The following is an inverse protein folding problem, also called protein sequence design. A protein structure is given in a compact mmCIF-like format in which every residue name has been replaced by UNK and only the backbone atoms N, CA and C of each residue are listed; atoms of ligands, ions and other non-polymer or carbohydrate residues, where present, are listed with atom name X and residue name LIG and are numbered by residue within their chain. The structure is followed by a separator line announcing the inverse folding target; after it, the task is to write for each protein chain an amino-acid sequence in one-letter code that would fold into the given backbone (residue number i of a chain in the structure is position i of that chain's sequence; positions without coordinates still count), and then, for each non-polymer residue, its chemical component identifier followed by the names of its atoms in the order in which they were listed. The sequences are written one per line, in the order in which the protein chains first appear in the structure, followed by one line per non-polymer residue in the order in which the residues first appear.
data_IF_985757650933
#
_entry.id   IF_985757650933
#
_cell.length_a   1.000
_cell.length_b   1.000
_cell.length_c   1.000
_cell.angle_alpha   90.00
_cell.angle_beta   90.00
_cell.angle_gamma   90.00
#
_symmetry.space_group_name_H-M   'P 1'
#
loop_
_entity.id
_entity.type
_entity.pdbx_description
1 polymer ?
#
# COMPACT_ATOMS: atom_id res chain seq x y z
N UNK A 1 35.07 -3.85 17.19
CA UNK A 1 33.96 -3.65 18.54
C UNK A 1 33.75 -2.20 18.63
N UNK A 2 33.21 -1.06 17.89
CA UNK A 2 32.46 -0.01 18.40
C UNK A 2 31.26 -0.23 17.73
N UNK A 3 30.11 0.19 18.55
CA UNK A 3 29.04 0.83 18.99
C UNK A 3 27.83 0.71 17.71
N UNK A 4 27.22 -0.24 17.86
CA UNK A 4 25.93 -0.25 17.29
C UNK A 4 25.09 0.81 17.56
N UNK A 5 25.03 2.45 17.61
CA UNK A 5 24.36 2.94 18.31
C UNK A 5 22.82 3.13 17.88
N UNK A 6 21.91 2.68 18.25
CA UNK A 6 20.37 2.44 17.75
C UNK A 6 19.84 3.38 16.96
N UNK A 7 19.44 3.02 15.78
CA UNK A 7 19.05 4.37 14.70
C UNK A 7 18.19 5.48 15.83
N UNK A 8 17.71 6.64 15.36
CA UNK A 8 16.68 7.64 15.90
C UNK A 8 15.41 6.84 15.48
N UNK A 9 14.49 7.43 15.69
CA UNK A 9 13.05 7.43 15.18
C UNK A 9 12.76 8.55 14.02
N UNK A 10 13.10 9.79 14.16
CA UNK A 10 13.63 10.39 13.21
C UNK A 10 14.40 10.09 11.80
N UNK A 11 15.52 9.31 11.75
CA UNK A 11 16.03 8.20 10.94
C UNK A 11 15.28 7.22 10.47
N UNK A 12 14.33 6.29 11.33
CA UNK A 12 13.49 5.21 10.85
C UNK A 12 12.22 5.91 10.03
N UNK A 13 11.58 6.64 9.96
CA UNK A 13 10.22 7.75 10.22
C UNK A 13 10.88 8.67 8.20
N UNK A 14 12.09 9.17 8.02
CA UNK A 14 12.61 9.48 6.97
C UNK A 14 12.63 8.84 6.35
N UNK A 15 13.13 7.46 6.56
CA UNK A 15 13.61 6.27 5.71
C UNK A 15 12.89 5.21 5.54
N UNK A 16 11.04 5.62 6.10
CA UNK A 16 10.11 5.20 5.91
C UNK A 16 9.13 6.15 4.67
N UNK A 17 9.26 7.10 5.15
CA UNK A 17 8.79 8.39 4.27
C UNK A 17 9.52 8.38 2.50
N UNK A 18 10.33 7.83 2.34
CA UNK A 18 11.65 7.70 1.74
C UNK A 18 12.67 9.15 1.26
N UNK A 19 12.73 9.96 2.26
CA UNK A 19 13.06 11.04 2.31
C UNK A 19 14.34 11.53 2.27
N UNK A 20 15.00 9.97 2.62
CA UNK A 20 16.84 10.15 2.86
C UNK A 20 17.12 10.54 2.17
N UNK A 21 17.28 11.19 0.76
CA UNK A 21 18.02 12.11 0.31
C UNK A 21 17.66 13.46 0.23
N UNK A 22 18.77 14.11 0.44
CA UNK A 22 18.70 15.14 1.31
C UNK A 22 17.83 16.63 0.43
N UNK A 23 18.23 16.76 -1.01
CA UNK A 23 17.12 17.26 -1.71
C UNK A 23 15.40 16.69 -1.67
N UNK A 24 15.02 15.86 -0.88
CA UNK A 24 13.82 15.67 -1.22
C UNK A 24 13.67 15.62 0.64
N UNK A 25 13.89 15.84 0.97
CA UNK A 25 13.96 15.85 2.64
C UNK A 25 13.92 17.58 2.56
N UNK A 26 14.65 18.40 2.03
CA UNK A 26 14.95 19.36 2.33
C UNK A 26 13.60 19.84 1.24
N UNK A 27 12.57 20.01 0.58
CA UNK A 27 11.64 20.26 -0.39
C UNK A 27 10.57 19.75 0.47
N UNK A 28 10.51 18.66 1.41
CA UNK A 28 9.53 18.54 2.27
C UNK A 28 9.41 19.54 3.15
N UNK A 29 10.38 19.69 3.92
CA UNK A 29 11.03 20.76 4.77
C UNK A 29 10.34 21.71 4.90
N UNK A 30 11.08 22.45 3.42
CA UNK A 30 10.23 24.16 3.09
C UNK A 30 9.02 24.02 2.90
N UNK A 31 7.87 23.15 2.27
CA UNK A 31 6.95 22.57 2.29
C UNK A 31 6.22 22.92 3.87
N UNK A 32 6.73 22.38 4.68
CA UNK A 32 6.12 22.19 5.69
C UNK A 32 6.39 23.31 7.33
N UNK A 33 7.51 24.20 6.44
CA UNK A 33 7.77 25.50 7.18
C UNK A 33 6.90 26.75 6.54
N UNK A 34 6.60 26.99 5.19
CA UNK A 34 5.57 27.22 4.41
C UNK A 34 3.93 27.37 4.99
N UNK A 35 3.68 26.32 5.25
CA UNK A 35 2.42 26.03 5.86
C UNK A 35 1.84 26.24 6.88
N UNK A 36 2.97 26.28 7.80
CA UNK A 36 2.96 26.76 8.86
C UNK A 36 3.13 28.50 9.64
N UNK A 37 3.90 28.90 8.03
CA UNK A 37 3.53 30.44 8.17
C UNK A 37 2.76 30.74 7.58
N UNK A 38 1.44 30.29 6.69
CA UNK A 38 0.72 30.63 6.33
C UNK A 38 -0.50 30.58 7.46
N UNK A 39 -0.28 29.04 8.21
CA UNK A 39 -1.85 29.37 8.96
C UNK A 39 -1.61 29.64 9.86
N UNK A 40 -0.15 30.33 10.67
CA UNK A 40 0.15 31.04 12.45
C UNK A 40 0.49 32.19 11.71
N UNK A 41 1.04 32.67 10.95
CA UNK A 41 0.88 33.94 10.36
C UNK A 41 2.48 34.30 10.62
N UNK A 42 3.26 33.38 10.88
CA UNK A 42 4.52 33.73 11.48
C UNK A 42 5.64 33.77 10.58
N UNK A 43 6.39 35.19 9.86
CA UNK A 43 7.17 35.84 8.83
C UNK A 43 8.36 34.96 8.76
N UNK A 44 8.67 34.60 10.09
CA UNK A 44 10.19 34.23 10.11
C UNK A 44 10.10 32.57 9.97
N UNK A 45 8.76 31.89 9.83
CA UNK A 45 9.30 30.40 9.06
C UNK A 45 9.35 30.78 7.07
N UNK A 46 8.54 31.29 6.92
CA UNK A 46 8.73 31.74 5.43
C UNK A 46 9.91 31.68 4.64
N UNK A 47 10.51 30.44 4.19
CA UNK A 47 11.85 30.40 3.17
C UNK A 47 12.92 29.51 3.90
N UNK A 48 12.45 29.13 5.24
CA UNK A 48 13.22 28.29 6.39
C UNK A 48 13.21 26.79 5.37
N UNK A 49 14.49 26.64 5.35
CA UNK A 49 15.38 25.38 5.23
C UNK A 49 15.97 25.17 6.14
N UNK A 50 16.69 24.09 5.29
CA UNK A 50 17.72 23.20 6.31
C UNK A 50 18.82 22.83 5.51
N UNK A 51 20.27 22.91 6.05
CA UNK A 51 21.55 22.72 5.31
C UNK A 51 21.65 21.38 5.31
N UNK A 52 22.40 20.55 4.16
CA UNK A 52 22.76 19.35 3.96
C UNK A 52 23.55 18.73 4.97
N UNK A 53 24.58 19.59 5.55
CA UNK A 53 25.47 19.33 7.02
C UNK A 53 24.72 18.67 8.06
N UNK A 54 23.40 19.80 8.12
CA UNK A 54 22.17 19.35 9.53
C UNK A 54 21.16 18.34 9.32
N UNK A 55 21.25 17.99 8.09
CA UNK A 55 19.84 17.09 7.54
C UNK A 55 20.85 15.74 7.95
N UNK A 56 22.21 15.67 7.69
CA UNK A 56 23.01 14.63 8.08
C UNK A 56 23.05 14.04 9.03
N UNK A 57 23.36 15.48 10.08
CA UNK A 57 23.79 15.48 11.69
C UNK A 57 22.25 14.44 11.98
N UNK A 58 21.28 15.00 11.98
CA UNK A 58 20.00 14.54 11.92
C UNK A 58 19.85 13.38 11.82
N UNK A 59 20.09 13.12 10.53
CA UNK A 59 19.92 11.60 10.04
C UNK A 59 20.78 10.38 10.42
N UNK A 60 22.23 11.36 11.03
CA UNK A 60 23.08 10.02 11.65
C UNK A 60 22.52 9.63 13.06
N UNK A 61 22.19 10.75 13.92
CA UNK A 61 21.68 10.80 15.07
C UNK A 61 23.11 11.24 15.82
N UNK A 62 23.68 12.19 15.40
CA UNK A 62 24.89 12.69 16.14
C UNK A 62 24.35 14.15 16.85
N UNK A 63 23.54 14.64 16.86
CA UNK A 63 22.57 15.30 17.77
C UNK A 63 23.16 15.55 19.40
N UNK A 64 23.88 16.20 19.47
CA UNK A 64 24.58 16.53 21.76
C UNK A 64 23.45 17.65 22.01
N UNK A 65 22.63 18.02 21.23
CA UNK A 65 21.99 19.51 21.80
C UNK A 65 20.83 19.55 20.75
N UNK A 66 19.35 20.13 21.45
CA UNK A 66 18.11 19.93 20.68
C UNK A 66 18.25 20.81 18.78
N UNK A 67 17.71 21.12 17.96
CA UNK A 67 17.62 22.16 17.11
C UNK A 67 16.92 23.47 17.41
N UNK A 68 17.00 24.14 16.78
CA UNK A 68 16.92 25.50 16.98
C UNK A 68 14.83 25.43 17.20
N UNK A 69 14.29 26.33 17.77
CA UNK A 69 13.01 26.10 17.98
C UNK A 69 12.30 25.99 16.73
N UNK A 70 12.51 27.38 16.04
CA UNK A 70 11.52 27.10 14.63
C UNK A 70 11.97 25.84 14.25
N UNK A 71 12.90 24.76 13.60
CA UNK A 71 13.31 23.75 13.29
C UNK A 71 12.75 22.97 13.82
N UNK A 72 12.51 22.81 15.11
CA UNK A 72 11.46 21.83 15.83
C UNK A 72 9.86 22.19 15.85
N UNK A 73 9.74 23.53 15.65
CA UNK A 73 8.24 23.14 14.79
C UNK A 73 8.26 22.72 13.43
N UNK A 74 9.07 23.15 12.71
CA UNK A 74 8.71 22.21 11.06
C UNK A 74 8.66 21.16 11.38
N UNK A 75 9.88 20.55 12.28
CA UNK A 75 10.33 18.70 12.28
C UNK A 75 9.01 17.97 12.83
N UNK A 76 8.31 18.70 13.93
CA UNK A 76 6.94 18.52 14.64
C UNK A 76 5.89 18.25 13.90
N UNK A 77 5.87 19.02 12.92
CA UNK A 77 4.65 19.36 12.12
C UNK A 77 4.80 18.35 11.17
N UNK A 78 6.32 17.98 10.32
CA UNK A 78 6.72 16.84 9.27
C UNK A 78 5.86 16.02 9.95
N UNK A 79 6.08 15.35 11.04
CA UNK A 79 6.40 14.24 11.64
C UNK A 79 4.35 13.95 12.39
N UNK A 80 4.41 14.84 12.60
CA UNK A 80 3.21 14.73 14.18
C UNK A 80 3.48 14.28 15.15
N UNK A 81 4.60 14.66 15.37
CA UNK A 81 5.71 13.86 17.05
C UNK A 81 6.53 14.72 17.54
N UNK A 82 6.49 14.98 18.85
CA UNK A 82 7.41 15.81 19.63
C UNK A 82 8.98 15.59 19.15
N UNK A 83 9.71 16.35 19.23
CA UNK A 83 10.69 16.52 18.66
C UNK A 83 12.03 15.79 19.44
N UNK A 84 11.89 15.48 20.62
CA UNK A 84 12.37 14.90 21.19
C UNK A 84 12.23 13.39 21.40
N UNK A 85 10.61 13.03 20.69
CA UNK A 85 10.57 11.96 20.81
C UNK A 85 11.57 11.13 19.25
N UNK A 86 11.42 11.82 18.14
CA UNK A 86 12.04 11.90 16.86
C UNK A 86 13.29 11.52 16.80
N UNK A 87 14.18 12.41 17.62
CA UNK A 87 15.23 12.65 18.43
C UNK A 87 16.04 11.29 18.84
N UNK A 88 14.99 10.79 19.68
CA UNK A 88 15.16 9.35 20.74
C UNK A 88 15.54 8.22 20.06
N UNK A 89 16.52 7.34 20.44
CA UNK A 89 16.73 5.78 20.32
C UNK A 89 15.30 5.25 19.15
N UNK A 90 15.69 4.49 18.29
CA UNK A 90 14.29 3.90 18.17
C UNK A 90 13.89 3.00 18.19
N UNK A 91 12.57 2.87 19.37
CA UNK A 91 11.93 1.28 20.14
C UNK A 91 12.39 -0.12 19.23
N UNK A 92 12.90 -0.82 19.96
CA UNK A 92 13.01 -2.49 18.90
C UNK A 92 11.42 -2.51 18.15
N UNK A 93 12.01 -3.49 17.24
CA UNK A 93 10.98 -3.87 16.64
C UNK A 93 10.02 -5.00 17.09
N UNK A 94 8.92 -4.22 17.49
CA UNK A 94 7.94 -5.13 18.39
C UNK A 94 7.59 -4.56 19.73
N UNK A 95 7.93 -3.38 20.17
CA UNK A 95 7.63 -2.55 21.88
C UNK A 95 7.14 -1.59 21.06
N UNK A 96 6.13 -1.16 22.12
CA UNK A 96 5.61 0.11 21.84
C UNK A 96 6.10 0.84 23.19
N UNK A 97 6.65 2.18 23.20
CA UNK A 97 6.67 2.92 24.89
C UNK A 97 5.68 4.28 24.10
N UNK A 98 4.86 4.61 24.81
CA UNK A 98 3.64 5.62 25.46
C UNK A 98 3.77 6.46 24.71
N UNK A 99 3.28 7.30 23.70
CA UNK A 99 2.82 8.38 23.58
C UNK A 99 1.81 8.44 24.81
N UNK A 100 2.10 9.69 25.58
CA UNK A 100 1.28 10.10 26.33
C UNK A 100 0.25 10.86 26.08
N UNK A 101 -0.96 10.67 26.35
CA UNK A 101 -2.41 11.36 25.74
C UNK A 101 -1.84 13.08 26.46
N UNK A 102 -2.07 13.73 25.53
CA UNK A 102 -3.18 14.76 25.67
C UNK A 102 -4.27 15.04 24.91
N UNK A 103 -5.58 15.03 25.50
CA UNK A 103 -6.58 15.40 25.72
C UNK A 103 -7.19 15.65 23.84
N UNK A 104 -7.99 14.85 23.83
CA UNK A 104 -9.50 15.26 23.00
C UNK A 104 -10.13 14.25 22.64
N UNK A 105 -10.01 12.91 22.59
CA UNK A 105 -11.37 11.87 22.53
C UNK A 105 -11.05 10.73 23.82
N UNK A 106 -11.42 11.31 25.11
CA UNK A 106 -11.74 10.35 25.78
C UNK A 106 -13.19 10.60 26.51
N UNK A 107 -13.76 9.15 25.42
CA UNK A 107 -15.42 8.86 25.76
C UNK A 107 -15.42 7.05 24.85
N UNK A 108 -14.07 7.03 24.37
CA UNK A 108 -14.14 5.60 23.86
C UNK A 108 -13.71 4.48 24.82
N UNK A 109 -15.00 3.65 25.29
CA UNK A 109 -14.61 2.75 26.28
C UNK A 109 -14.08 1.15 26.10
N UNK A 110 -12.56 1.73 26.55
CA UNK A 110 -11.26 0.11 26.27
C UNK A 110 -11.74 -1.23 25.92
N UNK A 111 -12.94 -1.26 26.84
CA UNK A 111 -13.92 -2.65 26.85
C UNK A 111 -14.98 -2.52 25.25
N UNK A 112 -15.30 -1.92 24.45
CA UNK A 112 -15.80 -1.78 23.21
C UNK A 112 -14.41 -2.42 22.16
N UNK A 113 -13.31 -1.62 22.02
CA UNK A 113 -12.73 -2.35 21.53
C UNK A 113 -12.16 -3.90 21.82
N UNK A 114 -11.86 -4.22 22.52
CA UNK A 114 -12.23 -5.54 23.33
C UNK A 114 -13.11 -6.65 22.45
N UNK A 115 -14.58 -5.96 22.56
CA UNK A 115 -15.64 -6.75 22.47
C UNK A 115 -16.00 -6.87 20.69
N UNK A 116 -15.61 -6.23 20.10
CA UNK A 116 -15.63 -5.79 18.21
C UNK A 116 -14.14 -6.67 18.36
N UNK A 117 -13.23 -6.59 18.92
CA UNK A 117 -12.17 -7.76 18.18
C UNK A 117 -12.86 -8.94 19.01
N UNK A 118 -13.49 -9.23 19.89
CA UNK A 118 -13.96 -10.92 20.23
C UNK A 118 -15.14 -11.12 19.23
N UNK A 119 -16.02 -9.82 19.20
CA UNK A 119 -16.90 -10.04 17.87
C UNK A 119 -16.47 -10.87 16.43
N UNK A 120 -15.57 -9.94 16.13
CA UNK A 120 -14.96 -10.10 15.15
C UNK A 120 -14.27 -11.42 14.74
N UNK A 121 -13.74 -11.80 15.91
CA UNK A 121 -12.58 -13.35 16.08
C UNK A 121 -13.70 -14.18 16.13
N UNK A 122 -15.39 -13.85 16.77
CA UNK A 122 -16.16 -15.09 17.08
C UNK A 122 -16.56 -15.03 15.06
N UNK A 123 -17.28 -14.27 14.60
CA UNK A 123 -17.23 -14.42 12.89
C UNK A 123 -16.89 -14.90 12.27
N UNK A 124 -15.34 -14.81 12.30
CA UNK A 124 -14.30 -15.38 11.50
C UNK A 124 -14.09 -17.05 12.07
N UNK A 125 -14.19 -17.13 13.25
CA UNK A 125 -14.54 -18.86 13.31
C UNK A 125 -16.05 -19.30 13.07
N UNK A 126 -17.62 -18.86 12.86
CA UNK A 126 -18.60 -19.21 12.22
C UNK A 126 -18.39 -19.34 10.99
N UNK A 127 -17.78 -18.38 10.21
CA UNK A 127 -17.44 -18.36 9.03
C UNK A 127 -16.41 -19.53 8.46
N UNK A 128 -15.69 -19.95 9.68
CA UNK A 128 -14.68 -21.22 9.00
C UNK A 128 -15.02 -22.07 9.19
N UNK A 129 -15.87 -22.60 9.82
CA UNK A 129 -16.65 -23.84 10.55
C UNK A 129 -17.54 -23.68 9.13
N UNK A 130 -18.73 -22.94 8.49
CA UNK A 130 -19.58 -22.86 7.58
C UNK A 130 -19.38 -23.83 6.52
N UNK A 131 -17.86 -23.29 6.31
CA UNK A 131 -16.78 -23.38 5.29
C UNK A 131 -16.39 -25.13 5.55
N UNK A 132 -16.30 -25.50 6.34
CA UNK A 132 -15.84 -26.87 6.93
C UNK A 132 -16.73 -27.68 6.96
N UNK A 133 -18.20 -27.44 7.29
CA UNK A 133 -19.20 -28.06 7.33
C UNK A 133 -19.88 -28.45 6.80
N UNK A 134 -20.14 -28.05 5.37
CA UNK A 134 -20.90 -27.61 4.40
C UNK A 134 -20.28 -29.25 3.28
N UNK A 135 -19.12 -29.88 3.85
CA UNK A 135 -18.47 -30.82 3.33
C UNK A 135 -18.93 -31.00 1.54
N UNK A 136 -19.24 -32.01 1.19
CA UNK A 136 -18.65 -32.40 -0.51
C UNK A 136 -18.95 -31.61 -1.39
N UNK A 137 -19.49 -30.99 -1.06
CA UNK A 137 -19.71 -29.60 -2.31
C UNK A 137 -19.76 -28.22 -1.19
N UNK A 138 -18.86 -27.59 -1.51
CA UNK A 138 -18.97 -26.27 -0.82
C UNK A 138 -20.16 -25.26 -1.71
N UNK A 139 -21.45 -25.10 -0.47
CA UNK A 139 -22.53 -24.08 -0.84
C UNK A 139 -22.46 -22.89 -1.30
N UNK A 140 -23.68 -22.33 -2.16
CA UNK A 140 -23.22 -21.11 -2.86
C UNK A 140 -23.28 -19.96 -1.36
N UNK A 141 -23.50 -20.15 -0.08
CA UNK A 141 -23.31 -19.54 1.19
C UNK A 141 -22.09 -18.78 0.73
N UNK A 142 -21.36 -20.07 0.70
CA UNK A 142 -19.48 -19.71 1.37
C UNK A 142 -19.04 -19.10 0.63
N UNK A 143 -19.80 -19.29 -0.76
CA UNK A 143 -18.72 -18.45 -1.84
C UNK A 143 -19.72 -16.83 -2.01
N UNK A 144 -21.05 -16.49 -1.67
CA UNK A 144 -21.51 -15.61 -1.55
C UNK A 144 -20.21 -14.96 -0.39
N UNK A 145 -20.50 -15.43 1.46
CA UNK A 145 -19.54 -14.97 1.89
C UNK A 145 -18.28 -14.33 1.64
N UNK A 146 -17.59 -15.18 1.21
CA UNK A 146 -15.69 -15.01 0.57
C UNK A 146 -16.14 -13.22 -0.43
N UNK A 147 -17.03 -13.62 -1.67
CA UNK A 147 -17.31 -12.43 -2.25
C UNK A 147 -17.50 -11.34 -1.91
N UNK A 148 -18.53 -11.14 -0.39
CA UNK A 148 -18.69 -10.41 0.55
C UNK A 148 -18.02 -9.68 1.05
N UNK A 149 -16.70 -10.80 2.14
CA UNK A 149 -15.99 -9.98 2.87
C UNK A 149 -14.81 -9.95 1.73
N UNK A 150 -14.47 -10.52 0.11
CA UNK A 150 -13.67 -9.57 -0.25
C UNK A 150 -13.86 -7.85 -0.98
N UNK A 151 -15.39 -8.00 -0.90
CA UNK A 151 -15.79 -6.50 -1.46
C UNK A 151 -15.16 -5.53 -0.47
N UNK A 152 -15.86 -6.20 0.79
CA UNK A 152 -15.47 -5.28 2.20
C UNK A 152 -14.17 -4.95 2.14
N UNK A 153 -12.84 -5.60 2.54
CA UNK A 153 -11.61 -5.95 2.53
C UNK A 153 -11.21 -4.59 1.30
N UNK A 154 -11.63 -4.65 -0.08
CA UNK A 154 -11.39 -4.55 -1.06
C UNK A 154 -11.29 -2.33 -0.44
N UNK A 155 -12.65 -2.63 -0.52
CA UNK A 155 -13.49 -1.01 -0.25
C UNK A 155 -12.53 -0.45 0.94
N UNK A 156 -12.10 -1.07 1.73
CA UNK A 156 -11.78 -0.82 3.30
C UNK A 156 -10.25 -0.43 2.91
N UNK A 157 -9.39 -1.11 2.00
CA UNK A 157 -8.37 -1.27 1.97
C UNK A 157 -7.54 0.43 2.50
N UNK A 158 -7.93 1.25 1.05
CA UNK A 158 -7.37 2.38 1.29
C UNK A 158 -7.71 3.64 2.29
N UNK A 159 -8.46 3.21 3.43
CA UNK A 159 -9.17 4.11 4.24
C UNK A 159 -8.94 3.02 5.47
N UNK A 160 -8.52 2.38 5.99
CA UNK A 160 -8.97 1.80 7.30
C UNK A 160 -7.63 1.28 7.76
N UNK A 161 -6.75 1.15 8.41
CA UNK A 161 -5.27 0.87 8.81
C UNK A 161 -4.75 -0.89 8.62
N UNK A 162 -3.85 -0.97 7.70
CA UNK A 162 -3.39 -2.31 6.84
C UNK A 162 -3.66 -3.51 8.76
N UNK A 163 -3.02 -2.99 9.67
CA UNK A 163 -3.05 -4.04 10.78
C UNK A 163 -4.89 -4.83 11.64
N UNK A 164 -5.64 -3.48 11.16
CA UNK A 164 -7.01 -4.20 11.43
C UNK A 164 -7.30 -5.11 10.23
N UNK A 165 -7.09 -4.93 9.54
CA UNK A 165 -7.71 -5.81 8.15
C UNK A 165 -6.89 -7.24 7.71
N UNK A 166 -5.47 -6.82 7.94
CA UNK A 166 -4.48 -8.73 7.96
C UNK A 166 -4.90 -9.66 8.04
N UNK A 167 -5.88 -9.76 9.14
CA UNK A 167 -6.20 -10.74 9.53
C UNK A 167 -7.39 -11.38 8.88
N UNK A 168 -8.37 -10.55 8.29
CA UNK A 168 -9.19 -11.24 8.04
C UNK A 168 -8.54 -11.12 6.19
N UNK A 169 -8.09 -10.72 5.44
CA UNK A 169 -7.31 -11.34 4.50
C UNK A 169 -6.64 -12.19 4.30
N UNK A 170 -5.54 -12.65 5.77
CA UNK A 170 -5.22 -14.14 5.69
C UNK A 170 -6.20 -15.10 6.03
N UNK A 171 -7.16 -14.61 6.82
CA UNK A 171 -8.50 -15.91 7.15
C UNK A 171 -8.91 -16.45 6.02
N UNK A 172 -9.32 -15.18 4.77
CA UNK A 172 -10.25 -15.33 3.33
C UNK A 172 -9.02 -16.28 2.30
N UNK A 173 -8.04 -15.92 2.25
CA UNK A 173 -6.61 -16.33 1.51
C UNK A 173 -6.84 -17.96 1.62
N UNK A 174 -6.45 -18.51 2.94
CA UNK A 174 -6.74 -19.34 3.75
C UNK A 174 -7.74 -20.18 4.10
N UNK A 175 -8.64 -19.97 3.87
CA UNK A 175 -9.72 -20.55 3.43
C UNK A 175 -10.81 -20.78 2.23
N UNK A 176 -10.47 -19.44 1.48
CA UNK A 176 -9.97 -19.93 -0.42
C UNK A 176 -9.15 -21.55 -0.71
N UNK A 177 -8.01 -21.20 -0.12
CA UNK A 177 -7.29 -22.05 -0.54
C UNK A 177 -7.14 -23.54 -0.01
N UNK A 178 -7.65 -23.52 0.96
CA UNK A 178 -8.39 -25.18 1.75
C UNK A 178 -9.35 -25.94 1.35
N UNK A 179 -10.10 -24.92 0.35
CA UNK A 179 -11.40 -25.30 0.22
C UNK A 179 -10.91 -25.82 -1.70
N UNK A 180 -10.06 -25.01 -2.24
CA UNK A 180 -9.70 -25.67 -3.92
C UNK A 180 -8.55 -26.52 -3.25
N UNK A 181 -7.58 -26.92 -2.00
CA UNK A 181 -7.16 -28.12 -1.79
C UNK A 181 -7.86 -29.49 -1.39
N UNK A 182 -8.85 -29.29 -1.14
CA UNK A 182 -10.06 -30.10 -0.60
C UNK A 182 -10.29 -31.08 -2.01
N UNK A 183 -10.37 -30.51 -3.14
CA UNK A 183 -10.83 -30.69 -4.21
C UNK A 183 -12.46 -31.15 -4.72
N UNK A 184 -12.76 -30.53 -3.67
CA UNK A 184 -14.43 -31.20 -3.34
C UNK A 184 -15.54 -30.34 -4.24
N UNK A 185 -14.88 -29.36 -5.06
CA UNK A 185 -15.54 -28.64 -5.54
C UNK A 185 -16.04 -28.92 -7.18
N UNK A 186 -17.28 -27.92 -7.82
CA UNK A 186 -17.67 -27.86 -9.22
C UNK A 186 -16.64 -26.96 -10.13
N UNK A 187 -16.50 -27.49 -11.83
CA UNK A 187 -15.62 -26.67 -12.30
C UNK A 187 -15.60 -25.17 -12.26
N UNK A 188 -17.25 -24.60 -12.24
CA UNK A 188 -17.81 -23.76 -11.82
C UNK A 188 -17.01 -22.59 -10.90
N UNK A 189 -18.06 -23.64 -10.08
CA UNK A 189 -16.69 -22.57 -8.37
C UNK A 189 -15.64 -22.87 -8.10
N UNK A 190 -14.78 -23.72 -8.32
CA UNK A 190 -13.08 -23.54 -8.62
C UNK A 190 -12.81 -22.48 -9.48
N UNK A 191 -13.60 -21.86 -10.57
CA UNK A 191 -12.93 -20.79 -11.64
C UNK A 191 -13.45 -19.72 -10.23
N UNK A 192 -14.38 -20.15 -9.80
CA UNK A 192 -15.08 -18.59 -8.53
C UNK A 192 -14.10 -18.29 -7.55
N UNK A 193 -13.49 -19.93 -6.60
CA UNK A 193 -12.71 -19.55 -5.95
C UNK A 193 -11.30 -19.15 -6.42
N UNK A 194 -10.78 -19.26 -7.38
CA UNK A 194 -9.60 -19.05 -7.76
C UNK A 194 -9.72 -17.67 -8.35
N UNK A 195 -10.74 -17.13 -8.46
CA UNK A 195 -10.94 -15.39 -8.26
C UNK A 195 -10.64 -14.46 -7.20
N UNK A 196 -11.62 -15.31 -6.40
CA UNK A 196 -11.03 -14.76 -5.15
C UNK A 196 -10.07 -14.54 -4.49
N UNK A 197 -9.72 -16.03 -4.12
CA UNK A 197 -8.14 -16.53 -4.07
C UNK A 197 -7.21 -15.70 -4.70
N UNK A 198 -7.22 -15.74 -5.68
CA UNK A 198 -6.60 -14.37 -6.67
C UNK A 198 -6.24 -12.65 -6.23
N UNK A 199 -7.46 -12.68 -6.23
CA UNK A 199 -7.84 -11.18 -5.62
C UNK A 199 -7.20 -10.91 -4.03
N UNK A 200 -7.51 -12.08 -2.90
CA UNK A 200 -7.16 -11.66 -1.77
C UNK A 200 -5.29 -11.83 -1.60
N UNK A 201 -5.31 -12.65 -2.55
CA UNK A 201 -3.67 -12.73 -2.20
C UNK A 201 -2.92 -11.48 -3.32
N UNK A 202 -3.88 -10.58 -4.22
CA UNK A 202 -3.33 -9.51 -4.75
C UNK A 202 -3.21 -8.69 -3.89
N UNK A 203 -4.45 -8.53 -3.01
CA UNK A 203 -4.51 -7.81 -1.85
C UNK A 203 -3.30 -8.02 -0.59
N UNK A 204 -2.92 -8.94 -0.71
CA UNK A 204 -1.72 -9.40 0.45
C UNK A 204 -0.56 -9.26 -0.37
N UNK A 205 -0.32 -9.00 -1.66
CA UNK A 205 0.69 -8.49 -2.13
C UNK A 205 0.96 -7.12 -2.27
N UNK A 206 -0.12 -6.36 -2.43
CA UNK A 206 0.36 -5.01 -2.10
C UNK A 206 0.28 -4.50 0.01
N UNK A 207 -0.45 -5.71 0.73
CA UNK A 207 -0.52 -5.24 1.67
C UNK A 207 1.09 -5.52 2.24
N UNK A 208 1.95 -6.49 1.70
CA UNK A 208 3.23 -6.71 1.94
C UNK A 208 4.34 -5.60 1.34
N UNK A 209 3.99 -5.22 0.23
CA UNK A 209 5.24 -3.94 -0.08
C UNK A 209 4.29 -3.18 0.63
N UNK A 210 3.26 -2.75 0.89
CA UNK A 210 3.34 -1.47 2.14
C UNK A 210 4.15 -2.01 3.23
N UNK A 211 4.41 -3.00 3.76
CA UNK A 211 5.24 -2.82 4.66
C UNK A 211 6.36 -3.41 4.71
N UNK A 212 6.98 -3.01 3.59
CA UNK A 212 8.33 -3.07 2.75
C UNK A 212 8.87 -4.41 2.56
N UNK A 213 8.53 -5.53 2.82
CA UNK A 213 8.62 -6.78 2.14
C UNK A 213 8.61 -7.41 0.91
N UNK A 214 9.07 -6.87 0.02
CA UNK A 214 9.30 -7.00 -1.50
C UNK A 214 9.09 -8.33 -1.87
N UNK A 215 9.94 -9.29 -1.16
CA UNK A 215 10.45 -11.26 -1.30
C UNK A 215 8.49 -11.35 -0.85
N UNK A 216 7.52 -11.26 -0.17
CA UNK A 216 6.51 -11.53 0.09
C UNK A 216 5.52 -10.97 -0.77
N UNK A 217 5.63 -9.88 -0.56
CA UNK A 217 4.57 -9.21 -2.02
C UNK A 217 5.25 -9.78 -3.03
N UNK A 218 5.89 -10.44 -3.89
CA UNK A 218 6.72 -10.92 -5.23
C UNK A 218 5.73 -12.15 -4.72
N UNK A 219 5.70 -13.65 -3.68
CA UNK A 219 5.54 -14.69 -3.58
C UNK A 219 4.05 -14.28 -3.55
N UNK A 220 3.23 -13.35 -3.27
CA UNK A 220 1.64 -12.91 -3.07
C UNK A 220 1.25 -12.82 -4.66
N UNK A 221 1.84 -11.98 -5.29
CA UNK A 221 1.36 -11.58 -6.39
C UNK A 221 1.68 -12.36 -7.68
N UNK A 222 2.75 -13.82 -6.87
CA UNK A 222 2.82 -14.64 -8.46
C UNK A 222 1.76 -15.62 -8.15
N UNK A 223 1.53 -16.27 -6.95
CA UNK A 223 0.34 -16.92 -6.25
C UNK A 223 -0.81 -16.24 -6.62
N UNK A 224 -1.32 -15.13 -6.75
CA UNK A 224 -2.54 -14.06 -7.46
C UNK A 224 -2.58 -14.38 -8.72
N UNK A 225 -1.30 -14.31 -9.63
CA UNK A 225 -1.26 -14.44 -10.96
C UNK A 225 -1.76 -15.57 -11.48
N UNK A 226 -1.44 -17.27 -10.67
CA UNK A 226 -1.83 -18.04 -11.11
C UNK A 226 -2.90 -18.58 -11.04
N UNK A 227 -3.76 -17.82 -9.43
CA UNK A 227 -5.33 -17.88 -9.53
C UNK A 227 -6.05 -17.58 -10.19
N UNK A 228 -5.59 -15.95 -10.71
CA UNK A 228 -6.12 -15.52 -11.85
C UNK A 228 -5.97 -16.23 -13.02
N UNK A 229 -5.06 -17.11 -13.46
CA UNK A 229 -4.85 -17.84 -14.48
C UNK A 229 -5.88 -19.02 -14.69
N UNK A 230 -6.06 -19.88 -13.31
CA UNK A 230 -6.84 -20.48 -13.14
C UNK A 230 -8.29 -20.32 -13.24
N UNK A 231 -8.87 -18.94 -13.04
CA UNK A 231 -9.92 -18.41 -13.05
C UNK A 231 -10.42 -17.77 -14.32
N UNK A 232 -9.17 -17.81 -15.34
CA UNK A 232 -9.25 -17.28 -17.00
C UNK A 232 -9.75 -15.98 -17.11
N UNK A 233 -9.89 -15.31 -15.62
CA UNK A 233 -10.16 -13.74 -15.21
C UNK A 233 -8.60 -12.90 -15.83
N UNK A 234 -9.08 -12.44 -16.83
CA UNK A 234 -8.32 -11.35 -17.48
C UNK A 234 -8.08 -10.05 -17.01
N UNK A 235 -9.11 -8.99 -16.62
CA UNK A 235 -8.61 -7.92 -15.44
C UNK A 235 -7.85 -8.36 -14.37
N UNK A 236 -8.30 -9.52 -13.65
CA UNK A 236 -7.02 -9.78 -12.67
C UNK A 236 -5.84 -9.78 -13.05
N UNK A 237 -5.72 -10.44 -14.14
CA UNK A 237 -4.45 -11.21 -14.82
C UNK A 237 -3.79 -9.76 -14.80
N UNK A 238 -4.28 -8.78 -15.94
CA UNK A 238 -3.82 -7.57 -15.39
C UNK A 238 -3.45 -6.72 -14.28
N UNK A 239 -4.44 -6.82 -13.92
CA UNK A 239 -3.90 -5.97 -12.42
C UNK A 239 -2.84 -6.49 -11.54
N UNK A 240 -2.95 -8.27 -11.46
CA UNK A 240 -1.73 -8.43 -10.77
C UNK A 240 -0.44 -8.45 -11.38
N UNK A 241 -0.14 -7.91 -12.93
CA UNK A 241 1.00 -7.67 -13.79
C UNK A 241 1.47 -6.36 -12.95
N UNK A 242 0.18 -5.41 -12.62
CA UNK A 242 0.39 -3.87 -12.24
C UNK A 242 1.48 -4.24 -11.11
N UNK A 243 0.62 -4.95 -10.29
CA UNK A 243 0.92 -5.27 -9.13
C UNK A 243 2.62 -5.58 -9.06
N UNK A 244 3.09 -6.80 -9.70
CA UNK A 244 4.36 -6.91 -9.91
C UNK A 244 5.35 -5.89 -9.99
N UNK A 245 4.90 -5.07 -10.89
CA UNK A 245 4.99 -3.92 -11.51
C UNK A 245 5.72 -3.05 -10.49
N UNK A 246 4.38 -2.70 -9.47
CA UNK A 246 4.79 -1.81 -8.68
C UNK A 246 5.66 -2.31 -7.29
N UNK A 247 6.13 -3.81 -7.27
CA UNK A 247 6.62 -4.34 -6.54
C UNK A 247 8.71 -3.92 -6.74
N UNK A 248 8.75 -4.45 -8.12
CA UNK A 248 9.89 -4.20 -9.00
C UNK A 248 10.44 -2.79 -8.80
N UNK A 249 9.41 -1.97 -9.30
CA UNK A 249 9.64 -0.20 -9.14
C UNK A 249 10.32 0.04 -8.14
N UNK A 250 9.33 0.08 -7.02
CA UNK A 250 10.06 0.17 -5.79
C UNK A 250 11.22 -1.27 -4.97
N UNK A 251 11.26 -1.75 -5.40
CA UNK A 251 12.64 -2.72 -5.00
C UNK A 251 13.55 -2.19 -6.11
N UNK A 252 13.67 -1.03 -6.81
CA UNK A 252 14.87 -0.72 -7.24
C UNK A 252 15.33 -1.12 -9.11
N UNK A 253 14.01 -1.84 -8.95
CA UNK A 253 14.76 -2.81 -10.53
C UNK A 253 13.50 -2.43 -11.55
N UNK A 254 14.02 -1.23 -12.06
CA UNK A 254 13.28 -0.62 -13.36
C UNK A 254 12.77 -1.56 -14.66
N UNK A 255 13.72 -2.34 -14.88
CA UNK A 255 13.94 -3.16 -15.96
C UNK A 255 12.79 -4.10 -15.74
N UNK A 256 12.54 -4.94 -14.47
CA UNK A 256 11.51 -5.66 -14.10
C UNK A 256 10.37 -5.26 -14.08
N UNK A 257 10.17 -3.53 -13.43
CA UNK A 257 9.06 -3.02 -13.47
C UNK A 257 8.19 -2.67 -15.08
N UNK A 258 9.08 -2.25 -15.80
CA UNK A 258 8.83 -2.10 -17.67
C UNK A 258 8.53 -3.09 -18.15
N UNK A 259 9.11 -4.56 -17.79
CA UNK A 259 8.46 -5.98 -18.41
C UNK A 259 7.63 -6.53 -17.74
N UNK A 260 7.37 -5.73 -16.17
CA UNK A 260 5.60 -6.27 -15.79
C UNK A 260 4.75 -5.60 -16.67
N UNK A 261 5.14 -4.37 -16.38
CA UNK A 261 3.81 -3.45 -17.01
C UNK A 261 3.74 -4.00 -18.43
N UNK A 262 4.25 -4.06 -19.13
CA UNK A 262 4.75 -4.44 -20.55
C UNK A 262 3.74 -5.60 -20.63
N UNK A 263 3.77 -6.20 -20.12
CA UNK A 263 2.85 -8.38 -20.25
C UNK A 263 1.55 -8.16 -19.90
N UNK A 264 1.18 -7.12 -18.61
CA UNK A 264 0.12 -6.40 -18.54
C UNK A 264 -0.53 -5.73 -20.08
N UNK A 265 0.48 -5.11 -20.71
CA UNK A 265 -0.25 -4.20 -21.82
C UNK A 265 -0.80 -5.07 -22.67
N UNK A 266 -0.25 -5.91 -23.00
CA UNK A 266 -0.42 -7.41 -24.04
C UNK A 266 -1.97 -7.90 -23.46
N UNK A 267 -1.96 -8.54 -22.23
CA UNK A 267 -3.19 -9.14 -22.32
C UNK A 267 -4.16 -8.24 -21.93
N UNK A 268 -4.16 -6.71 -21.68
CA UNK A 268 -5.41 -6.00 -21.55
C UNK A 268 -6.40 -5.62 -22.91
N UNK A 269 -5.28 -6.41 -24.02
CA UNK A 269 -6.24 -6.06 -25.20
C UNK A 269 -7.64 -6.38 -25.50
N UNK A 270 -8.39 -4.93 -25.57
CA UNK A 270 -9.77 -5.34 -25.51
C UNK A 270 -10.63 -5.38 -23.85
N UNK A 271 -9.39 -4.96 -22.89
CA UNK A 271 -10.09 -4.73 -21.44
C UNK A 271 -10.69 -3.47 -21.66
N UNK A 272 -11.25 -2.73 -20.54
CA UNK A 272 -11.70 -1.38 -20.63
C UNK A 272 -11.75 -1.02 -19.15
N UNK A 273 -11.81 -1.82 -17.91
CA UNK A 273 -12.13 -1.74 -16.52
C UNK A 273 -10.22 -0.70 -16.29
N UNK A 274 -10.62 0.08 -15.15
CA UNK A 274 -9.46 0.60 -14.57
C UNK A 274 -7.59 0.45 -14.49
N UNK A 275 -8.41 -1.57 -14.34
CA UNK A 275 -6.74 -1.80 -14.70
C UNK A 275 -5.64 -1.49 -15.64
N UNK A 276 -6.17 -1.59 -16.93
CA UNK A 276 -5.66 -0.68 -18.14
C UNK A 276 -5.26 0.45 -17.83
N UNK A 277 -5.78 1.47 -17.40
CA UNK A 277 -5.38 2.74 -17.19
C UNK A 277 -3.90 2.58 -16.24
N UNK A 278 -4.41 1.84 -14.91
CA UNK A 278 -3.27 1.58 -14.06
C UNK A 278 -1.68 0.93 -14.72
N UNK A 279 -1.97 0.04 -15.55
CA UNK A 279 -0.76 -0.65 -16.04
C UNK A 279 0.28 0.54 -17.11
N UNK A 280 -0.46 1.23 -17.96
CA UNK A 280 0.04 2.56 -18.65
C UNK A 280 0.89 3.42 -17.89
N UNK A 281 0.07 3.91 -17.05
CA UNK A 281 0.81 4.75 -15.82
C UNK A 281 1.60 4.14 -14.69
N UNK A 282 1.88 2.99 -14.59
CA UNK A 282 2.98 2.39 -14.25
C UNK A 282 4.04 1.89 -15.12
N UNK A 283 3.85 1.68 -16.80
CA UNK A 283 4.92 1.50 -17.43
C UNK A 283 5.45 3.41 -17.71
N UNK A 284 4.60 4.19 -17.40
CA UNK A 284 5.53 5.64 -17.48
C UNK A 284 6.19 5.54 -16.30
N UNK A 285 6.17 5.34 -15.25
CA UNK A 285 7.19 5.77 -14.00
C UNK A 285 8.32 4.62 -14.03
N UNK A 286 8.07 3.43 -15.01
CA UNK A 286 8.90 2.48 -14.94
C UNK A 286 9.96 3.08 -16.03
N UNK A 287 9.62 3.77 -17.10
CA UNK A 287 10.34 4.87 -18.41
C UNK A 287 10.91 5.56 -18.06
N UNK A 288 10.74 6.44 -16.97
CA UNK A 288 10.83 7.76 -16.41
C UNK A 288 11.89 7.43 -15.26
N UNK A 289 12.32 6.20 -14.95
CA UNK A 289 13.12 5.39 -14.41
C UNK A 289 14.22 4.99 -14.62
N UNK A 290 14.18 4.74 -16.15
CA UNK A 290 15.06 4.36 -17.06
C UNK A 290 15.68 5.57 -18.00
N UNK A 291 15.22 6.58 -17.51
CA UNK A 291 15.51 7.71 -18.56
C UNK A 291 14.92 8.07 -20.06
N UNK A 292 13.98 6.86 -19.73
CA UNK A 292 13.67 7.06 -21.17
C UNK A 292 12.19 8.12 -21.46
N UNK A 293 12.34 9.02 -21.58
CA UNK A 293 11.50 10.06 -21.27
C UNK A 293 10.46 10.12 -22.59
N UNK A 294 10.60 9.56 -23.80
CA UNK A 294 9.83 9.50 -24.96
C UNK A 294 8.87 8.20 -24.71
N UNK A 295 9.18 6.99 -24.12
CA UNK A 295 8.49 5.98 -23.53
C UNK A 295 7.48 6.69 -22.63
N UNK A 296 8.51 6.93 -21.47
CA UNK A 296 7.47 7.67 -20.34
C UNK A 296 6.03 8.60 -21.03
N UNK A 297 6.41 9.91 -21.82
CA UNK A 297 5.82 10.52 -22.52
C UNK A 297 4.53 9.95 -23.30
N UNK A 298 5.14 8.34 -24.08
CA UNK A 298 4.42 7.73 -24.61
C UNK A 298 2.89 6.67 -23.99
N UNK A 299 3.35 6.13 -22.48
CA UNK A 299 2.76 5.71 -21.49
C UNK A 299 1.54 6.59 -21.01
N UNK A 300 1.93 7.97 -20.93
CA UNK A 300 1.33 8.74 -20.04
C UNK A 300 0.20 9.22 -20.94
N UNK A 301 0.31 8.90 -23.08
CA UNK A 301 -1.07 9.33 -23.74
C UNK A 301 -1.59 8.07 -23.42
N UNK A 302 -1.10 6.89 -23.87
CA UNK A 302 -2.07 5.67 -23.51
C UNK A 302 -2.86 5.31 -22.31
N UNK A 303 -2.05 6.02 -21.25
CA UNK A 303 -2.90 6.11 -19.87
C UNK A 303 -4.13 7.16 -19.94
N UNK A 304 -4.02 8.43 -20.50
CA UNK A 304 -5.00 9.01 -20.59
C UNK A 304 -6.16 9.00 -21.67
N UNK A 305 -5.54 7.76 -22.87
CA UNK A 305 -6.27 7.62 -23.98
C UNK A 305 -7.46 6.24 -23.62
N UNK A 306 -6.93 5.42 -22.76
CA UNK A 306 -7.51 4.03 -21.90
C UNK A 306 -8.07 4.81 -20.50
N UNK A 307 -8.70 6.06 -20.41
CA UNK A 307 -9.54 6.51 -19.27
C UNK A 307 -10.25 7.06 -20.28
N UNK A 308 -10.51 7.19 -21.31
CA UNK A 308 -11.70 8.11 -22.01
C UNK A 308 -12.29 6.97 -22.55
N UNK A 309 -11.67 6.00 -22.64
CA UNK A 309 -12.48 5.00 -22.59
C UNK A 309 -12.98 3.54 -21.63
N UNK A 310 -12.77 4.07 -20.23
CA UNK A 310 -13.12 3.25 -19.15
C UNK A 310 -14.73 2.84 -19.18
N UNK A 311 -15.02 1.60 -19.26
CA UNK A 311 -15.91 1.37 -19.03
C UNK A 311 -15.57 0.25 -17.48
N UNK A 312 -16.74 0.01 -16.09
CA UNK A 312 -16.08 -0.91 -14.82
C UNK A 312 -16.64 -1.77 -15.68
N UNK A 313 -15.53 -3.19 -15.10
CA UNK A 313 -15.63 -4.14 -15.09
C UNK A 313 -15.58 -5.22 -14.23
N UNK A 314 -16.08 -6.37 -14.10
CA UNK A 314 -16.41 -7.26 -12.79
C UNK A 314 -15.26 -7.07 -11.56
N UNK A 315 -14.16 -6.72 -12.09
CA UNK A 315 -12.81 -6.54 -10.75
C UNK A 315 -12.76 -5.05 -10.42
N UNK A 316 -13.41 -3.90 -11.19
CA UNK A 316 -13.53 -2.70 -10.97
C UNK A 316 -14.87 -2.56 -9.63
N UNK A 317 -15.87 -3.79 -9.84
CA UNK A 317 -17.02 -3.71 -8.83
C UNK A 317 -16.65 -3.70 -7.65
N UNK A 318 -15.77 -4.30 -7.15
CA UNK A 318 -15.19 -4.69 -6.01
C UNK A 318 -15.09 -3.88 -5.26
N UNK A 319 -14.17 -1.96 -6.29
CA UNK A 319 -14.09 -1.00 -6.06
C UNK A 319 -12.60 -1.16 -5.03
N UNK A 320 -12.36 0.06 -4.36
CA UNK A 320 -11.44 0.30 -3.55
C UNK A 320 -9.83 0.09 -4.13
N UNK A 321 -9.38 -0.58 -3.36
CA UNK A 321 -7.65 -0.83 -3.59
C UNK A 321 -7.56 -1.72 -5.49
N UNK A 322 -9.07 -2.17 -6.32
CA UNK A 322 -8.94 -3.06 -7.12
C UNK A 322 -9.18 -1.71 -8.26
N UNK A 323 -9.49 -0.45 -8.08
CA UNK A 323 -9.69 0.75 -9.15
C UNK A 323 -8.75 1.00 -8.81
N UNK A 324 -8.46 2.01 -10.11
CA UNK A 324 -7.51 2.79 -10.33
C UNK A 324 -8.43 4.35 -10.72
N UNK A 325 -8.25 5.52 -9.88
CA UNK A 325 -8.77 6.10 -9.65
C UNK A 325 -8.38 7.78 -10.45
N UNK A 326 -8.76 8.61 -10.96
CA UNK A 326 -7.90 9.74 -12.04
C UNK A 326 -7.54 10.65 -10.76
N UNK A 327 -7.25 10.52 -9.51
CA UNK A 327 -6.28 11.81 -8.85
C UNK A 327 -4.95 10.71 -8.90
N UNK A 328 -5.09 9.07 -8.52
CA UNK A 328 -4.02 8.72 -8.46
C UNK A 328 -3.63 8.67 -9.85
N UNK A 329 -3.55 8.44 -10.86
CA UNK A 329 -3.56 9.02 -12.37
C UNK A 329 -2.57 10.11 -12.35
N UNK A 330 -3.22 10.96 -11.94
CA UNK A 330 -2.62 11.84 -12.16
C UNK A 330 -0.95 12.24 -11.20
N UNK A 331 -1.46 11.82 -10.17
CA UNK A 331 -0.27 11.37 -9.54
C UNK A 331 1.11 11.01 -9.99
N UNK A 332 0.78 9.92 -10.56
CA UNK A 332 1.75 8.82 -11.50
C UNK A 332 2.47 9.60 -12.46
N UNK A 333 1.63 10.00 -13.14
CA UNK A 333 1.92 10.95 -14.51
C UNK A 333 2.55 12.16 -14.40
N UNK A 334 2.72 12.85 -13.01
CA UNK A 334 3.30 13.66 -12.44
C UNK A 334 4.67 13.37 -12.24
N UNK A 335 4.80 12.47 -11.38
CA UNK A 335 6.05 11.58 -10.64
C UNK A 335 6.70 10.82 -12.18
N UNK A 336 5.90 10.70 -13.42
CA UNK A 336 6.87 10.52 -14.36
C UNK A 336 7.05 10.75 -15.59
N UNK A 337 6.68 12.85 -15.22
CA UNK A 337 7.16 13.86 -16.22
C UNK A 337 8.22 14.47 -15.79
N UNK A 338 9.96 13.73 -16.71
CA UNK A 338 11.18 14.15 -16.53
C UNK A 338 11.63 15.15 -17.22
#
# INVERSE_FOLDING_TARGET
MSDTSAPTLLRVLVTRRHWQVYETFRHQYERAAESIAQREGDRRLRGLSVSKRQFERWYGGELKTRPYPDQCRVLEAMFGRPVDELLAPAPPPGGRPGADTTDSDAWGDPGMGDRERQVAMAARRAFRFGATAEGSTVGPETLGQLHDEIGRLADEYPRVPLTALLGDLVDVQDTAFRILEDGRVRPAQAQELYLLAGIASGILAKASHDLGDSRSAMTQARTAYVSADNAEHQSLRAWVRGLQSLITYWAGRPQDAAHYAGLGSVQTQGLHGTATVWLASLAARAHAMLGDADAAREAIRRADAARDTVEPDDLDEYGGILTFPRPRQLYYAAEATV
#
